data_IF_010192073926
#
_entry.id   IF_010192073926
#
_cell.length_a   1.000
_cell.length_b   1.000
_cell.length_c   1.000
_cell.angle_alpha   90.00
_cell.angle_beta   90.00
_cell.angle_gamma   90.00
#
_symmetry.space_group_name_H-M   'P 1'
#
loop_
_entity.id
_entity.type
_entity.pdbx_description
1 polymer ?
#
# COMPACT_ATOMS: atom_id res chain seq x y z
N UNK A 1 30.19 -12.87 -43.32
CA UNK A 1 29.56 -11.59 -42.44
C UNK A 1 28.98 -10.97 -43.36
N UNK A 2 27.65 -10.59 -43.00
CA UNK A 2 26.53 -9.77 -43.82
C UNK A 2 26.93 -8.36 -43.41
N UNK A 3 26.72 -7.46 -44.46
CA UNK A 3 26.82 -6.15 -44.82
C UNK A 3 25.87 -5.00 -43.43
N UNK A 4 24.74 -6.13 -43.01
CA UNK A 4 23.82 -5.24 -42.46
C UNK A 4 24.32 -5.62 -40.69
N UNK A 5 25.28 -6.55 -40.41
CA UNK A 5 25.77 -7.10 -39.13
C UNK A 5 26.61 -5.87 -39.04
N UNK A 6 27.58 -5.67 -40.50
CA UNK A 6 28.50 -4.41 -39.63
C UNK A 6 27.78 -3.24 -39.85
N UNK A 7 27.08 -2.96 -40.25
CA UNK A 7 26.51 -1.57 -39.71
C UNK A 7 26.05 -1.70 -38.03
N UNK A 8 25.36 -3.21 -37.65
CA UNK A 8 24.79 -2.96 -36.26
C UNK A 8 25.88 -3.15 -34.99
N UNK A 9 27.44 -3.30 -35.91
CA UNK A 9 28.38 -3.47 -35.25
C UNK A 9 28.92 -2.00 -34.77
N UNK A 10 28.56 -0.86 -35.85
CA UNK A 10 29.15 0.18 -35.08
C UNK A 10 28.19 0.82 -34.15
N UNK A 11 28.80 1.55 -33.41
CA UNK A 11 28.16 2.03 -32.21
C UNK A 11 27.45 3.50 -32.61
N UNK A 12 26.19 3.55 -32.10
CA UNK A 12 25.11 4.69 -32.38
C UNK A 12 25.86 6.20 -32.38
N UNK A 13 25.85 6.83 -33.36
CA UNK A 13 26.28 8.47 -33.27
C UNK A 13 25.78 8.73 -32.36
N UNK A 14 26.42 9.49 -31.20
CA UNK A 14 26.01 10.68 -30.01
C UNK A 14 25.50 11.49 -31.11
N UNK A 15 24.20 11.42 -31.01
CA UNK A 15 23.58 13.11 -31.38
C UNK A 15 24.34 14.36 -30.44
N UNK A 16 25.35 15.02 -31.15
CA UNK A 16 25.69 16.51 -30.00
C UNK A 16 24.59 17.07 -29.87
N UNK A 17 24.01 16.82 -28.48
CA UNK A 17 23.19 17.96 -27.39
C UNK A 17 23.18 18.93 -27.89
N UNK A 18 22.72 19.59 -28.79
CA UNK A 18 23.43 21.44 -29.09
C UNK A 18 22.70 21.58 -27.93
N UNK A 19 23.64 22.53 -27.58
CA UNK A 19 23.84 23.56 -26.03
C UNK A 19 23.00 24.56 -26.55
N UNK A 20 22.77 25.23 -27.44
CA UNK A 20 21.43 26.31 -27.93
C UNK A 20 20.13 25.56 -27.82
N UNK A 21 20.05 24.65 -27.45
CA UNK A 21 18.62 24.29 -26.97
C UNK A 21 18.26 25.04 -25.86
N UNK A 22 17.22 26.22 -25.99
CA UNK A 22 16.57 26.97 -24.82
C UNK A 22 16.15 25.73 -23.94
N UNK A 23 16.14 25.92 -22.89
CA UNK A 23 16.02 25.44 -21.45
C UNK A 23 14.31 25.66 -21.66
N UNK A 24 13.42 24.56 -21.74
CA UNK A 24 12.11 24.22 -21.64
C UNK A 24 11.47 25.25 -20.63
N UNK A 25 12.05 26.40 -20.26
CA UNK A 25 11.36 27.36 -19.67
C UNK A 25 10.40 28.45 -20.33
N UNK A 26 9.48 27.95 -20.35
CA UNK A 26 8.59 29.42 -20.98
C UNK A 26 8.64 30.54 -20.40
N UNK A 27 8.79 32.01 -21.18
CA UNK A 27 9.14 32.81 -20.22
C UNK A 27 7.75 33.26 -19.71
N UNK A 28 8.05 33.78 -18.21
CA UNK A 28 6.84 34.30 -17.55
C UNK A 28 6.44 36.05 -17.96
N UNK A 29 5.25 35.97 -18.46
CA UNK A 29 5.23 37.69 -18.37
C UNK A 29 4.91 38.46 -17.38
N UNK A 30 5.22 39.83 -17.66
CA UNK A 30 5.20 41.24 -16.60
C UNK A 30 4.23 41.04 -15.90
N UNK A 31 3.06 40.92 -16.30
CA UNK A 31 1.60 40.33 -15.91
C UNK A 31 1.73 39.29 -14.76
N UNK A 32 2.15 38.63 -15.31
CA UNK A 32 2.28 36.91 -14.30
C UNK A 32 3.20 37.30 -12.92
N UNK A 33 4.43 38.31 -13.35
CA UNK A 33 5.26 38.83 -12.09
C UNK A 33 4.36 39.57 -11.40
N UNK A 34 3.87 40.51 -11.54
CA UNK A 34 2.88 41.37 -10.97
C UNK A 34 1.93 41.03 -10.18
N UNK A 35 1.44 40.10 -10.51
CA UNK A 35 0.20 39.80 -10.45
C UNK A 35 -0.05 39.36 -8.76
N UNK A 36 -0.88 40.10 -7.94
CA UNK A 36 -1.38 40.02 -6.17
C UNK A 36 -2.14 38.79 -6.22
N UNK A 37 -2.11 37.83 -5.44
CA UNK A 37 -3.09 36.88 -4.40
C UNK A 37 -5.04 37.90 -4.31
N UNK A 38 -5.41 37.29 -4.69
CA UNK A 38 -6.97 38.34 -4.09
C UNK A 38 -7.09 37.77 -2.55
N UNK A 39 -7.92 38.63 -1.38
CA UNK A 39 -8.15 38.21 -0.70
C UNK A 39 -8.59 36.94 -0.14
N UNK A 40 -9.24 36.40 -1.29
CA UNK A 40 -9.73 35.03 -0.55
C UNK A 40 -8.83 34.39 -0.40
N UNK A 41 -7.52 34.44 -1.93
CA UNK A 41 -6.52 33.58 -2.17
C UNK A 41 -5.44 33.34 -0.53
N UNK A 42 -5.30 35.19 -0.24
CA UNK A 42 -4.75 35.37 0.90
C UNK A 42 -5.50 34.76 2.11
N UNK A 43 -7.06 34.21 2.66
CA UNK A 43 -7.12 33.82 3.38
C UNK A 43 -6.97 32.21 2.89
N UNK A 44 -7.20 31.77 2.39
CA UNK A 44 -7.07 30.45 2.18
C UNK A 44 -5.86 29.93 2.76
N UNK A 45 -4.78 30.72 1.89
CA UNK A 45 -3.45 30.40 2.14
C UNK A 45 -2.82 30.39 3.57
N UNK A 46 -3.57 30.64 4.45
CA UNK A 46 -3.32 30.72 5.70
C UNK A 46 -3.68 29.63 6.51
N UNK A 47 -2.93 28.67 7.34
CA UNK A 47 -2.85 27.26 7.62
C UNK A 47 -3.87 27.20 8.83
N UNK A 48 -4.28 25.97 8.81
CA UNK A 48 -5.65 25.71 9.77
C UNK A 48 -5.02 26.27 11.20
N UNK A 49 -5.85 26.45 12.26
CA UNK A 49 -5.31 26.43 13.40
C UNK A 49 -5.77 25.06 14.22
N UNK A 50 -4.31 24.78 15.08
CA UNK A 50 -4.71 23.83 15.75
C UNK A 50 -5.56 23.74 17.08
N UNK A 51 -6.28 22.52 16.97
CA UNK A 51 -7.51 22.33 18.15
C UNK A 51 -6.78 22.71 18.99
N UNK A 52 -7.61 23.35 20.52
CA UNK A 52 -6.92 23.45 21.53
C UNK A 52 -6.93 22.16 22.47
N UNK A 53 -7.09 20.99 21.80
CA UNK A 53 -6.88 19.51 22.46
C UNK A 53 -5.56 19.07 21.86
N UNK A 54 -5.20 19.87 20.92
CA UNK A 54 -4.12 19.49 19.96
C UNK A 54 -2.88 19.06 21.05
N UNK A 55 -2.17 18.27 21.46
CA UNK A 55 -0.67 17.69 22.06
C UNK A 55 -0.06 17.17 20.81
N UNK A 56 1.40 17.35 21.55
CA UNK A 56 2.07 16.84 20.64
C UNK A 56 2.39 15.55 21.15
N UNK A 57 3.23 14.38 20.06
CA UNK A 57 3.21 13.42 20.28
C UNK A 57 4.54 13.00 21.35
N UNK A 58 4.19 12.13 22.27
CA UNK A 58 4.99 11.55 23.11
C UNK A 58 6.55 11.60 22.46
N UNK A 59 7.49 12.08 22.96
CA UNK A 59 8.94 11.98 22.44
C UNK A 59 9.38 10.48 22.23
N UNK A 60 10.18 9.90 21.12
CA UNK A 60 10.91 8.34 21.29
C UNK A 60 12.20 8.50 22.30
N UNK A 61 12.50 9.11 22.99
CA UNK A 61 13.05 8.97 24.07
C UNK A 61 12.16 9.35 25.41
N UNK A 62 12.49 8.43 26.66
CA UNK A 62 11.93 8.78 28.04
C UNK A 62 12.95 9.77 28.50
N UNK A 63 12.75 11.17 28.96
CA UNK A 63 13.36 12.09 30.05
C UNK A 63 13.80 11.30 30.91
N UNK A 64 15.34 10.55 31.27
CA UNK A 64 15.54 9.67 32.64
C UNK A 64 16.09 10.65 33.91
N UNK A 65 15.43 11.23 34.83
CA UNK A 65 15.76 12.16 36.07
C UNK A 65 17.31 11.62 36.30
N UNK A 66 18.17 12.80 36.81
CA UNK A 66 19.44 12.77 37.20
C UNK A 66 19.51 11.32 38.61
N UNK A 67 18.39 11.45 39.61
CA UNK A 67 18.39 10.43 40.18
C UNK A 67 18.84 8.84 39.80
N UNK A 68 17.89 9.07 38.59
CA UNK A 68 17.67 7.48 37.91
C UNK A 68 19.14 6.78 37.21
N UNK A 69 19.80 8.08 36.75
CA UNK A 69 21.17 8.06 36.34
C UNK A 69 21.82 7.35 36.76
N UNK A 70 22.13 8.03 38.13
CA UNK A 70 23.04 7.63 39.27
C UNK A 70 22.66 6.50 40.42
N UNK A 71 21.51 6.02 40.44
CA UNK A 71 20.96 4.88 40.79
C UNK A 71 22.22 3.77 40.83
N UNK A 72 22.60 3.38 41.81
CA UNK A 72 23.20 1.84 41.66
C UNK A 72 22.41 1.00 41.74
N UNK A 73 22.96 -0.30 41.27
CA UNK A 73 22.04 -1.54 41.61
C UNK A 73 22.29 -2.57 43.12
N UNK A 74 21.36 -2.70 43.48
CA UNK A 74 21.21 -3.26 45.06
C UNK A 74 21.77 -4.84 44.78
N UNK A 75 23.13 -4.89 45.86
CA UNK A 75 23.54 -6.30 46.13
C UNK A 75 22.86 -7.72 45.77
N UNK A 76 21.65 -7.63 45.71
CA UNK A 76 21.05 -9.06 45.15
C UNK A 76 20.71 -8.32 44.04
N UNK A 77 20.66 -7.77 43.11
CA UNK A 77 20.41 -7.15 41.64
C UNK A 77 21.86 -7.73 41.18
N UNK A 78 22.78 -7.60 42.08
CA UNK A 78 23.89 -7.75 40.97
C UNK A 78 24.72 -9.12 41.36
N UNK A 79 24.18 -9.37 42.63
CA UNK A 79 23.98 -11.68 42.62
C UNK A 79 23.27 -12.09 41.57
N UNK A 80 21.92 -11.78 41.22
CA UNK A 80 21.13 -12.25 40.13
C UNK A 80 21.94 -12.19 38.87
N UNK A 81 22.35 -10.93 38.66
CA UNK A 81 22.87 -10.87 37.01
C UNK A 81 24.20 -11.33 36.88
N UNK A 82 25.10 -12.17 37.71
CA UNK A 82 25.86 -12.95 37.63
C UNK A 82 25.49 -14.01 36.49
N UNK A 83 26.20 -14.67 35.48
CA UNK A 83 25.55 -15.59 34.59
C UNK A 83 25.65 -16.97 35.43
N UNK A 84 24.47 -17.68 35.30
CA UNK A 84 24.82 -18.76 35.66
C UNK A 84 25.33 -20.05 34.85
N UNK A 85 26.47 -20.48 35.14
CA UNK A 85 27.64 -21.26 34.66
C UNK A 85 26.31 -22.55 34.74
N UNK A 86 25.82 -22.87 33.25
CA UNK A 86 25.08 -24.26 32.69
C UNK A 86 26.46 -24.98 32.23
N UNK A 87 26.61 -26.36 33.05
CA UNK A 87 27.38 -27.24 32.13
C UNK A 87 27.14 -27.70 30.82
N UNK A 88 27.71 -27.14 29.78
CA UNK A 88 27.63 -27.26 28.30
C UNK A 88 26.15 -27.86 27.88
N UNK A 89 25.83 -26.64 27.04
CA UNK A 89 24.35 -27.31 26.73
C UNK A 89 24.95 -27.72 25.56
N UNK A 90 24.47 -29.32 25.25
CA UNK A 90 24.90 -30.20 24.10
C UNK A 90 23.75 -29.74 23.03
N UNK A 91 23.92 -29.26 22.02
CA UNK A 91 22.61 -28.83 21.12
C UNK A 91 22.47 -30.16 20.66
N UNK A 92 20.75 -30.36 20.69
CA UNK A 92 20.22 -31.67 20.30
C UNK A 92 20.28 -31.45 18.39
N UNK A 93 20.52 -32.16 17.81
CA UNK A 93 20.74 -31.99 16.65
C UNK A 93 22.36 -33.35 15.88
N UNK A 94 22.88 -34.05 16.76
CA UNK A 94 23.11 -35.38 16.37
C UNK A 94 21.78 -36.15 16.41
N UNK A 95 22.47 -36.97 15.07
CA UNK A 95 21.47 -38.57 15.42
C UNK A 95 21.44 -39.93 16.63
N UNK A 96 22.47 -39.89 16.88
CA UNK A 96 22.89 -40.55 18.13
C UNK A 96 22.43 -39.53 19.68
N UNK A 97 21.23 -38.76 19.57
CA UNK A 97 20.60 -38.04 20.59
C UNK A 97 19.45 -38.53 20.79
N UNK A 98 19.74 -40.07 20.89
CA UNK A 98 17.83 -40.23 21.42
C UNK A 98 18.57 -41.18 22.87
N UNK A 99 18.36 -40.63 23.76
CA UNK A 99 18.54 -41.40 25.20
C UNK A 99 19.74 -40.47 25.94
N UNK A 100 19.42 -38.96 25.84
CA UNK A 100 19.77 -38.34 26.56
C UNK A 100 18.37 -38.33 28.02
N UNK A 101 18.13 -39.22 28.53
CA UNK A 101 17.29 -38.83 29.42
C UNK A 101 17.89 -37.85 30.44
N UNK A 102 17.65 -36.85 30.31
CA UNK A 102 17.89 -35.44 31.33
C UNK A 102 16.68 -35.74 32.21
N UNK A 103 17.71 -35.94 33.25
CA UNK A 103 17.50 -36.46 35.27
C UNK A 103 16.47 -35.75 35.30
N UNK A 104 15.21 -35.96 34.80
CA UNK A 104 14.12 -34.73 35.17
C UNK A 104 13.85 -35.31 36.78
N UNK A 105 14.05 -34.48 37.37
CA UNK A 105 13.83 -34.14 39.12
C UNK A 105 12.85 -35.23 39.90
N UNK A 106 13.21 -36.77 40.14
CA UNK A 106 12.07 -37.56 40.92
C UNK A 106 11.01 -36.67 41.48
N UNK A 107 11.00 -35.28 41.62
CA UNK A 107 9.76 -34.96 42.07
C UNK A 107 8.85 -33.96 40.93
N UNK A 108 9.32 -34.07 39.40
CA UNK A 108 9.26 -33.50 38.02
C UNK A 108 7.79 -34.77 37.58
N UNK A 109 8.56 -36.29 37.81
CA UNK A 109 7.95 -37.60 37.00
C UNK A 109 6.60 -37.75 38.08
N UNK A 110 6.87 -37.11 38.96
CA UNK A 110 5.85 -37.40 40.28
C UNK A 110 4.30 -36.55 40.42
N UNK A 111 5.26 -35.51 40.03
CA UNK A 111 3.72 -34.26 39.63
C UNK A 111 2.86 -34.38 39.03
N UNK A 112 1.65 -34.74 39.53
CA UNK A 112 0.34 -34.90 38.27
C UNK A 112 -0.41 -33.58 38.22
N UNK A 113 -0.66 -33.56 36.91
CA UNK A 113 -0.96 -32.16 36.27
C UNK A 113 -2.10 -32.00 37.22
N UNK A 114 -2.22 -30.28 37.47
CA UNK A 114 -3.44 -29.61 38.34
C UNK A 114 -4.06 -29.63 37.09
N UNK A 115 -5.88 -29.78 37.85
CA UNK A 115 -6.75 -29.59 37.13
C UNK A 115 -7.03 -28.34 35.96
N UNK A 116 -6.20 -27.33 36.09
CA UNK A 116 -6.39 -26.37 35.24
C UNK A 116 -4.76 -26.88 34.17
N UNK A 117 -4.17 -27.28 34.82
CA UNK A 117 -3.26 -27.75 32.89
C UNK A 117 -3.82 -29.01 32.41
N UNK A 118 -4.56 -29.93 33.06
CA UNK A 118 -5.53 -30.51 32.04
C UNK A 118 -6.85 -30.19 31.07
N UNK A 119 -7.40 -28.97 32.11
CA UNK A 119 -8.50 -27.86 31.19
C UNK A 119 -7.54 -27.49 29.64
N UNK A 120 -6.10 -26.52 30.24
CA UNK A 120 -5.61 -25.79 28.98
C UNK A 120 -5.07 -27.34 27.73
N UNK A 121 -4.66 -28.69 28.47
CA UNK A 121 -4.27 -29.35 27.69
C UNK A 121 -5.22 -29.81 26.50
N UNK A 122 -6.96 -29.46 27.07
CA UNK A 122 -8.11 -30.14 25.53
C UNK A 122 -7.63 -28.77 24.35
N UNK A 123 -7.74 -29.50 23.54
CA UNK A 123 -7.89 -28.71 22.20
C UNK A 123 -8.99 -27.59 22.32
N UNK A 124 -9.12 -26.75 21.09
CA UNK A 124 -10.27 -25.62 21.01
C UNK A 124 -10.66 -26.46 20.09
N UNK A 125 -11.95 -26.80 20.17
CA UNK A 125 -12.89 -27.17 19.33
C UNK A 125 -13.32 -25.77 18.25
N UNK A 126 -13.16 -25.94 16.87
CA UNK A 126 -13.41 -25.51 15.87
C UNK A 126 -14.62 -25.25 15.27
N UNK A 127 -15.34 -23.81 15.47
CA UNK A 127 -16.47 -23.55 14.92
C UNK A 127 -17.05 -24.21 14.16
N UNK A 128 -18.42 -24.80 14.20
CA UNK A 128 -19.54 -25.69 13.31
C UNK A 128 -19.57 -24.59 11.59
N UNK A 129 -19.40 -23.45 11.43
CA UNK A 129 -19.09 -22.70 10.26
C UNK A 129 -17.75 -22.24 9.45
N UNK A 130 -16.62 -22.77 10.81
CA UNK A 130 -15.41 -22.93 10.17
C UNK A 130 -14.81 -23.76 8.82
N UNK A 131 -14.52 -22.67 7.90
CA UNK A 131 -14.11 -23.45 6.59
C UNK A 131 -12.37 -23.62 6.29
N UNK A 132 -11.58 -24.44 6.34
CA UNK A 132 -10.34 -24.37 5.80
C UNK A 132 -10.32 -23.60 4.57
N UNK A 133 -8.87 -23.01 4.46
CA UNK A 133 -8.31 -22.31 3.48
C UNK A 133 -8.48 -23.59 2.19
N UNK A 134 -9.29 -23.03 0.99
CA UNK A 134 -9.04 -24.39 -0.21
C UNK A 134 -7.88 -24.14 -0.66
N UNK A 135 -7.18 -25.39 -0.94
CA UNK A 135 -5.72 -25.81 -1.45
C UNK A 135 -5.61 -24.57 -2.45
N UNK A 136 -4.30 -24.35 -3.27
CA UNK A 136 -3.74 -23.28 -3.86
C UNK A 136 -3.89 -23.94 -5.66
N UNK A 137 -4.07 -25.51 -5.36
CA UNK A 137 -4.08 -26.01 -6.66
C UNK A 137 -5.98 -27.02 -6.98
N UNK A 138 -6.52 -26.10 -7.58
CA UNK A 138 -8.31 -26.40 -7.77
C UNK A 138 -8.20 -26.80 -8.63
N UNK A 139 -8.70 -28.45 -9.10
CA UNK A 139 -9.67 -28.92 -10.66
C UNK A 139 -10.23 -28.28 -11.53
N UNK A 140 -9.63 -27.47 -12.43
CA UNK A 140 -10.90 -26.51 -12.92
C UNK A 140 -11.84 -27.43 -13.53
N UNK A 141 -13.47 -27.35 -13.16
CA UNK A 141 -14.46 -28.39 -13.98
C UNK A 141 -14.35 -28.56 -15.24
N UNK A 142 -14.50 -29.72 -16.08
CA UNK A 142 -14.80 -29.61 -17.33
C UNK A 142 -15.37 -28.34 -17.84
N UNK A 143 -17.18 -28.16 -17.44
CA UNK A 143 -17.71 -27.32 -17.86
C UNK A 143 -16.58 -26.05 -18.03
N UNK A 144 -15.80 -25.68 -17.62
CA UNK A 144 -15.37 -23.88 -17.59
C UNK A 144 -13.67 -24.55 -18.16
N UNK A 145 -13.11 -26.15 -18.74
CA UNK A 145 -12.07 -25.92 -19.83
C UNK A 145 -12.75 -26.42 -21.22
N UNK A 146 -13.99 -26.71 -21.37
CA UNK A 146 -14.53 -26.74 -22.50
C UNK A 146 -15.22 -26.10 -22.80
N UNK A 147 -15.75 -24.52 -22.17
CA UNK A 147 -16.33 -23.26 -22.36
C UNK A 147 -16.03 -22.58 -23.84
N UNK A 148 -16.62 -22.76 -24.57
CA UNK A 148 -16.09 -21.50 -26.27
C UNK A 148 -16.58 -20.08 -25.74
N UNK A 149 -15.76 -19.10 -26.34
CA UNK A 149 -16.33 -17.88 -25.75
C UNK A 149 -17.53 -17.67 -27.38
N UNK A 150 -18.51 -16.55 -26.87
CA UNK A 150 -19.54 -16.51 -27.75
C UNK A 150 -18.78 -15.39 -28.70
N UNK A 151 -20.31 -15.39 -29.51
CA UNK A 151 -19.54 -14.74 -31.13
C UNK A 151 -19.33 -13.28 -30.71
N UNK A 152 -19.85 -12.56 -30.01
CA UNK A 152 -19.55 -11.36 -29.33
C UNK A 152 -18.16 -10.81 -28.61
N UNK A 153 -18.33 -12.12 -27.82
CA UNK A 153 -16.62 -11.61 -27.36
C UNK A 153 -15.44 -12.00 -28.39
N UNK A 154 -15.47 -12.92 -29.13
CA UNK A 154 -14.67 -13.14 -30.29
C UNK A 154 -14.79 -11.69 -31.28
N UNK A 155 -15.92 -10.97 -31.81
CA UNK A 155 -15.56 -9.68 -32.74
C UNK A 155 -15.03 -8.77 -31.63
N UNK A 156 -15.72 -8.68 -30.24
CA UNK A 156 -14.68 -7.69 -29.02
C UNK A 156 -12.81 -8.15 -29.13
N UNK A 157 -12.60 -8.71 -28.93
CA UNK A 157 -11.40 -9.50 -28.91
C UNK A 157 -10.95 -8.76 -30.33
N UNK A 158 -11.40 -8.64 -31.44
CA UNK A 158 -10.26 -8.12 -32.71
C UNK A 158 -10.10 -6.72 -32.38
N UNK A 159 -8.75 -6.31 -32.54
CA UNK A 159 -8.27 -5.00 -32.85
C UNK A 159 -8.93 -4.31 -33.43
N UNK A 160 -8.91 -3.01 -32.86
CA UNK A 160 -9.67 -1.92 -33.68
C UNK A 160 -8.61 -1.47 -34.92
N UNK A 161 -9.13 -1.77 -36.46
CA UNK A 161 -8.18 -1.63 -37.05
C UNK A 161 -7.40 0.46 -37.27
N UNK A 162 -6.34 0.27 -36.91
CA UNK A 162 -5.65 1.99 -37.04
C UNK A 162 -5.89 1.89 -38.22
N UNK A 163 -6.90 2.95 -38.76
CA UNK A 163 -6.58 3.93 -40.25
C UNK A 163 -5.39 4.83 -39.68
N UNK A 164 -4.56 4.57 -40.86
CA UNK A 164 -3.32 5.40 -41.27
C UNK A 164 -3.99 7.01 -40.99
N UNK A 165 -3.91 7.97 -40.23
CA UNK A 165 -4.40 9.46 -39.99
C UNK A 165 -3.33 9.90 -41.04
N UNK A 166 -3.81 9.61 -42.51
CA UNK A 166 -2.63 10.67 -43.30
C UNK A 166 -3.87 11.32 -43.83
N UNK A 167 -4.79 12.05 -42.94
CA UNK A 167 -5.76 13.47 -43.14
C UNK A 167 -5.15 14.62 -42.23
N UNK A 168 -5.03 15.84 -43.01
CA UNK A 168 -4.47 16.79 -42.19
C UNK A 168 -4.89 17.27 -40.91
N UNK A 169 -3.98 16.13 -39.71
CA UNK A 169 -4.29 16.70 -38.37
C UNK A 169 -4.74 18.23 -38.09
N UNK A 170 -6.11 18.67 -38.04
CA UNK A 170 -6.18 19.95 -37.39
C UNK A 170 -7.00 19.78 -36.10
N UNK A 171 -5.38 20.31 -34.75
CA UNK A 171 -5.72 19.81 -33.65
C UNK A 171 -6.81 21.07 -33.29
N UNK A 172 -8.05 21.31 -33.29
CA UNK A 172 -8.75 22.09 -33.21
C UNK A 172 -10.20 21.77 -33.84
N UNK A 173 -9.97 20.79 -34.76
CA UNK A 173 -11.06 19.67 -35.22
C UNK A 173 -12.12 19.10 -34.52
N UNK A 174 -12.88 19.71 -34.01
CA UNK A 174 -14.13 18.97 -33.08
C UNK A 174 -14.83 18.34 -33.93
N UNK A 175 -15.28 16.55 -33.41
CA UNK A 175 -15.82 15.76 -34.14
C UNK A 175 -17.10 16.35 -34.52
N UNK A 176 -17.95 15.81 -35.67
CA UNK A 176 -19.72 16.03 -36.16
C UNK A 176 -20.04 15.50 -34.41
N UNK A 177 -19.59 14.22 -33.93
CA UNK A 177 -20.48 13.89 -32.89
C UNK A 177 -20.75 14.66 -31.79
N UNK A 178 -19.24 15.37 -31.63
CA UNK A 178 -19.34 16.20 -30.27
C UNK A 178 -19.89 17.51 -30.95
N UNK A 179 -20.25 18.33 -32.17
CA UNK A 179 -21.06 19.11 -32.36
C UNK A 179 -22.15 18.79 -32.00
N UNK A 180 -23.19 17.74 -32.05
CA UNK A 180 -24.02 17.32 -32.07
C UNK A 180 -24.63 16.62 -30.93
N UNK A 181 -23.80 16.53 -29.53
CA UNK A 181 -23.58 16.12 -28.36
C UNK A 181 -25.00 16.30 -27.82
N UNK A 182 -26.05 16.35 -27.42
CA UNK A 182 -26.94 17.23 -26.37
C UNK A 182 -26.81 16.08 -25.01
N UNK A 183 -27.30 17.19 -23.96
CA UNK A 183 -27.09 16.74 -22.30
C UNK A 183 -28.25 15.65 -22.50
N UNK A 184 -28.17 14.47 -22.03
CA UNK A 184 -29.19 13.50 -21.70
C UNK A 184 -30.45 14.20 -21.14
N UNK A 185 -31.73 13.40 -20.87
CA UNK A 185 -33.02 14.58 -20.09
C UNK A 185 -32.48 14.37 -18.72
N UNK A 186 -31.75 13.25 -18.59
CA UNK A 186 -31.45 12.78 -16.83
C UNK A 186 -30.69 14.45 -16.37
N UNK A 187 -29.41 15.02 -16.98
CA UNK A 187 -28.46 15.52 -17.11
C UNK A 187 -29.44 17.09 -17.09
N UNK A 188 -30.57 16.94 -18.05
CA UNK A 188 -31.10 18.08 -18.13
C UNK A 188 -31.78 18.88 -17.04
N UNK A 189 -32.67 17.33 -16.40
CA UNK A 189 -33.52 17.67 -15.06
C UNK A 189 -32.76 17.82 -14.00
N UNK A 190 -31.49 17.08 -13.50
CA UNK A 190 -30.29 17.84 -12.59
C UNK A 190 -29.92 19.19 -12.40
N UNK A 191 -29.98 19.73 -14.00
CA UNK A 191 -29.79 21.22 -13.50
C UNK A 191 -30.57 22.34 -13.65
N UNK A 192 -31.79 21.53 -12.80
CA UNK A 192 -33.31 21.81 -12.64
C UNK A 192 -32.67 22.48 -10.93
N UNK A 193 -32.69 24.01 -10.68
CA UNK A 193 -32.30 24.02 -9.34
C UNK A 193 -33.70 23.55 -8.36
N UNK A 194 -33.56 22.71 -7.32
CA UNK A 194 -34.60 22.66 -6.62
C UNK A 194 -34.89 23.47 -5.63
N UNK A 195 -36.54 23.52 -5.16
CA UNK A 195 -36.80 24.59 -5.50
C UNK A 195 -36.74 25.28 -3.53
N UNK A 196 -36.72 26.49 -3.30
CA UNK A 196 -35.89 27.42 -2.30
C UNK A 196 -37.33 27.42 -1.22
N UNK A 197 -36.97 26.52 -0.51
CA UNK A 197 -37.71 26.62 0.73
C UNK A 197 -37.55 28.34 1.33
N UNK A 198 -38.50 28.36 1.74
CA UNK A 198 -39.55 29.70 2.04
C UNK A 198 -39.97 29.14 3.84
N UNK A 199 -39.13 29.19 4.73
CA UNK A 199 -39.53 29.93 5.91
C UNK A 199 -40.31 30.71 5.82
N UNK A 200 -41.55 30.88 6.26
CA UNK A 200 -42.53 31.36 7.11
C UNK A 200 -41.97 31.87 8.46
N UNK A 201 -42.05 33.71 8.28
CA UNK A 201 -41.51 34.47 9.50
C UNK A 201 -42.44 34.14 10.64
N UNK A 202 -42.86 33.64 11.79
CA UNK A 202 -43.18 33.77 12.74
C UNK A 202 -43.98 35.12 12.95
N UNK A 203 -44.88 35.44 12.94
CA UNK A 203 -45.53 36.49 13.53
C UNK A 203 -45.44 36.71 15.27
#
# INVERSE_FOLDING_TARGET
>A
MSQRQEELANPKKVIAINEDRPSPIWPVSSSALSAFPSARVQNLAQPKKTSQEWMEDRPAYSIVSEGAKKASASPRTLHLAKPKHKASCSLPGTPNSHQSSGKESSRSIKSAPTARTESLAVHKIEHPEYQHDLPVVRPVPSSALHTQATDRVCQLAKPSPRRIISDVYDPYKISPAAKHAEASPRIQELCTPPARRQRSKKM
#
